data_IF_879226977086
#
_entry.id   IF_879226977086
#
_cell.length_a   1.000
_cell.length_b   1.000
_cell.length_c   1.000
_cell.angle_alpha   90.00
_cell.angle_beta   90.00
_cell.angle_gamma   90.00
#
_symmetry.space_group_name_H-M   'P 1'
#
loop_
_entity.id
_entity.type
_entity.pdbx_description
1 polymer ?
#
# COMPACT_ATOMS: atom_id res chain seq x y z
N UNK A 1 54.12 -0.96 8.32
CA UNK A 1 53.07 -1.62 9.16
C UNK A 1 51.55 -0.60 9.17
N UNK A 2 51.55 1.02 9.38
CA UNK A 2 50.23 1.80 9.00
C UNK A 2 49.18 1.64 8.29
N UNK A 3 49.67 1.42 6.89
CA UNK A 3 49.43 1.55 5.64
C UNK A 3 48.30 -0.10 5.68
N UNK A 4 48.17 -1.62 6.34
CA UNK A 4 47.68 -2.11 6.63
C UNK A 4 46.06 -2.34 7.44
N UNK A 5 46.18 -1.02 8.68
CA UNK A 5 45.59 -0.87 9.65
C UNK A 5 44.48 0.17 9.11
N UNK A 6 45.04 1.16 7.72
CA UNK A 6 44.21 2.05 7.41
C UNK A 6 43.24 1.61 6.39
N UNK A 7 43.38 0.34 5.83
CA UNK A 7 42.87 -0.61 4.90
C UNK A 7 41.66 -1.13 5.75
N UNK A 8 42.18 -1.87 6.90
CA UNK A 8 41.64 -2.16 7.74
C UNK A 8 40.20 -1.54 8.21
N UNK A 9 41.00 -0.14 8.49
CA UNK A 9 39.30 0.78 9.46
C UNK A 9 38.64 1.49 8.09
N UNK A 10 38.94 1.41 6.97
CA UNK A 10 38.10 1.91 5.93
C UNK A 10 37.13 0.50 5.19
N UNK A 11 37.55 -0.35 5.75
CA UNK A 11 36.93 -1.72 5.49
C UNK A 11 35.63 -1.98 6.73
N UNK A 12 36.14 -1.63 7.40
CA UNK A 12 35.38 -1.96 8.43
C UNK A 12 34.62 -0.58 8.64
N UNK A 13 34.60 0.77 8.54
CA UNK A 13 33.95 2.01 8.54
C UNK A 13 33.29 1.95 7.19
N UNK A 14 33.41 1.21 5.97
CA UNK A 14 32.48 1.00 4.95
C UNK A 14 31.14 -0.19 5.38
N UNK A 15 31.78 -1.00 6.14
CA UNK A 15 31.13 -2.23 6.40
C UNK A 15 29.67 -1.83 7.40
N UNK A 16 30.43 -0.79 8.77
CA UNK A 16 29.37 -0.08 9.90
C UNK A 16 28.47 0.38 9.24
N UNK A 17 28.48 1.64 8.35
CA UNK A 17 27.73 2.36 7.43
C UNK A 17 26.81 1.52 6.35
N UNK A 18 27.12 0.47 5.46
CA UNK A 18 26.34 -0.18 4.99
C UNK A 18 24.96 -1.16 6.02
N UNK A 19 25.88 -1.47 6.73
CA UNK A 19 24.49 -2.23 8.48
C UNK A 19 23.57 -1.05 8.77
N UNK A 20 24.11 0.23 8.74
CA UNK A 20 23.29 1.29 9.43
C UNK A 20 21.88 1.61 8.23
N UNK A 21 22.26 1.95 6.88
CA UNK A 21 21.46 2.09 6.01
C UNK A 21 20.45 0.80 5.86
N UNK A 22 20.26 -0.31 6.39
CA UNK A 22 20.06 -1.22 6.16
C UNK A 22 18.64 -1.74 6.94
N UNK A 23 19.06 -0.93 7.93
CA UNK A 23 17.73 -1.39 9.43
C UNK A 23 16.61 -0.24 9.17
N UNK A 24 16.76 0.87 8.63
CA UNK A 24 15.60 2.16 8.17
C UNK A 24 14.68 1.49 7.57
N UNK A 25 15.14 0.81 6.26
CA UNK A 25 14.44 0.38 5.02
C UNK A 25 12.97 -0.53 6.06
N UNK A 26 13.16 -1.57 6.79
CA UNK A 26 13.02 -2.70 7.17
C UNK A 26 11.54 -2.39 8.15
N UNK A 27 12.09 -1.39 9.11
CA UNK A 27 10.94 -0.62 9.83
C UNK A 27 9.79 0.03 9.25
N UNK A 28 10.22 1.18 8.46
CA UNK A 28 9.15 2.12 7.73
C UNK A 28 8.55 0.45 7.11
N UNK A 29 8.22 -0.42 6.09
CA UNK A 29 7.84 -1.13 5.66
C UNK A 29 7.39 -2.23 6.14
N UNK A 30 7.68 -2.60 7.71
CA UNK A 30 7.20 -3.32 8.71
C UNK A 30 5.76 -2.22 9.05
N UNK A 31 5.80 -1.02 9.40
CA UNK A 31 4.96 -0.54 9.89
C UNK A 31 3.76 0.15 9.00
N UNK A 32 3.87 0.07 7.55
CA UNK A 32 3.49 0.02 6.16
C UNK A 32 2.18 -1.31 6.34
N UNK A 33 2.77 -2.33 6.53
CA UNK A 33 2.71 -4.04 6.47
C UNK A 33 1.49 -4.05 7.88
N UNK A 34 1.75 -3.34 8.87
CA UNK A 34 0.81 -3.39 10.41
C UNK A 34 -0.13 -2.72 9.71
N UNK A 35 -0.19 -1.47 9.23
CA UNK A 35 -1.45 -0.52 8.74
C UNK A 35 -2.56 -1.13 7.94
N UNK A 36 -1.57 -1.54 6.91
CA UNK A 36 -2.52 -2.31 5.51
C UNK A 36 -2.65 -3.81 6.21
N UNK A 37 -2.64 -4.11 6.84
CA UNK A 37 -3.36 -5.51 7.96
C UNK A 37 -4.33 -5.07 8.72
N UNK A 38 -4.20 -4.02 9.46
CA UNK A 38 -4.98 -3.61 9.96
C UNK A 38 -6.78 -3.05 9.73
N UNK A 39 -6.28 -1.72 8.43
CA UNK A 39 -7.33 -1.90 7.85
C UNK A 39 -8.15 -3.12 7.02
N UNK A 40 -7.02 -4.32 6.38
CA UNK A 40 -8.25 -5.70 5.77
C UNK A 40 -8.67 -6.20 7.31
N UNK A 41 -8.03 -6.24 8.19
CA UNK A 41 -9.04 -6.43 9.67
C UNK A 41 -10.07 -5.83 10.25
N UNK A 42 -10.14 -4.45 10.13
CA UNK A 42 -11.32 -3.74 10.22
C UNK A 42 -12.65 -3.75 8.88
N UNK A 43 -11.93 -4.56 8.52
CA UNK A 43 -12.98 -3.99 6.89
C UNK A 43 -13.09 -2.84 5.91
N UNK A 44 -11.94 -2.54 6.48
CA UNK A 44 -12.08 -0.94 5.27
C UNK A 44 -12.08 -1.57 3.56
N UNK A 45 -12.55 -0.51 3.14
CA UNK A 45 -12.31 -0.99 1.46
C UNK A 45 -12.36 0.20 0.80
N UNK A 46 -10.97 0.39 -0.08
CA UNK A 46 -10.29 1.51 -0.78
C UNK A 46 -11.44 0.64 -2.27
N UNK A 47 -12.32 1.68 -3.22
CA UNK A 47 -13.10 1.46 -4.18
C UNK A 47 -12.21 2.46 -5.45
N UNK A 48 -11.68 1.87 -6.30
CA UNK A 48 -11.16 2.87 -7.51
C UNK A 48 -11.12 2.07 -8.90
N UNK A 49 -9.75 2.76 -9.36
CA UNK A 49 -9.91 1.56 -10.89
C UNK A 49 -8.39 2.05 -11.29
N UNK A 50 -8.00 0.66 -11.89
CA UNK A 50 -6.72 0.35 -12.23
C UNK A 50 -5.93 1.81 -13.17
N UNK A 51 -6.97 2.63 -13.92
CA UNK A 51 -5.93 3.81 -14.50
C UNK A 51 -5.85 4.94 -13.54
N UNK A 52 -6.87 4.93 -12.85
CA UNK A 52 -6.73 6.15 -11.92
C UNK A 52 -5.32 6.59 -11.35
N UNK A 53 -5.18 7.73 -11.26
CA UNK A 53 -3.91 8.25 -11.15
C UNK A 53 -3.53 8.57 -9.95
N UNK A 54 -5.07 9.07 -8.81
CA UNK A 54 -4.81 9.08 -7.41
C UNK A 54 -4.88 7.66 -7.05
N UNK A 55 -5.21 6.62 -7.48
CA UNK A 55 -5.12 5.26 -7.13
C UNK A 55 -4.28 4.86 -6.89
N UNK A 56 -3.25 5.48 -7.94
CA UNK A 56 -1.58 4.95 -8.23
C UNK A 56 -1.02 5.66 -7.14
N UNK A 57 -1.03 6.94 -6.91
CA UNK A 57 -0.69 7.45 -5.83
C UNK A 57 -0.88 6.82 -4.72
N UNK A 58 -1.82 6.47 -3.99
CA UNK A 58 -2.14 5.64 -2.98
C UNK A 58 -1.48 4.77 -2.45
N UNK A 59 -1.53 3.60 -3.84
CA UNK A 59 -0.58 2.56 -3.70
C UNK A 59 0.89 2.66 -3.74
N UNK A 60 1.06 3.80 -4.40
CA UNK A 60 2.64 4.14 -4.11
C UNK A 60 3.09 4.98 -2.43
N UNK A 61 2.01 4.96 -1.44
CA UNK A 61 2.18 5.71 -0.72
C UNK A 61 2.44 4.37 0.26
N UNK A 62 1.60 3.01 -0.07
CA UNK A 62 2.01 1.48 0.65
C UNK A 62 2.89 0.90 0.33
N UNK A 63 3.62 1.33 -0.82
CA UNK A 63 4.94 0.08 -1.69
C UNK A 63 4.65 -0.75 -1.60
N UNK A 64 5.54 -1.89 -0.89
CA UNK A 64 5.02 -3.43 -1.10
C UNK A 64 3.56 -3.76 -0.12
N UNK A 65 3.06 -2.67 0.92
CA UNK A 65 2.47 -3.35 1.57
C UNK A 65 1.14 -3.25 1.04
N UNK A 66 1.06 -2.59 -0.61
CA UNK A 66 -0.19 -2.72 -0.81
C UNK A 66 -0.28 -4.26 -1.54
N UNK A 67 0.21 -4.93 -1.69
CA UNK A 67 0.34 -6.51 -1.95
C UNK A 67 -0.85 -6.93 -1.02
N UNK A 68 -0.61 -6.49 0.29
CA UNK A 68 -2.08 -7.51 1.94
C UNK A 68 -3.06 -6.04 1.42
N UNK A 69 -2.73 -4.98 0.80
CA UNK A 69 -4.28 -4.38 0.31
C UNK A 69 -5.09 -5.35 -0.88
N UNK A 70 -4.55 -5.32 -2.09
CA UNK A 70 -4.85 -6.68 -2.79
C UNK A 70 -5.34 -8.11 -2.47
N UNK A 71 -4.46 -8.41 -1.53
CA UNK A 71 -4.51 -10.04 -1.33
C UNK A 71 -5.75 -9.94 -0.18
N UNK A 72 -5.81 -9.43 0.78
CA UNK A 72 -6.83 -9.56 1.92
C UNK A 72 -8.20 -8.80 1.10
N UNK A 73 -7.81 -7.93 0.33
CA UNK A 73 -9.70 -7.96 -0.71
C UNK A 73 -9.98 -6.20 0.06
N UNK A 74 -8.75 -5.29 0.49
CA UNK A 74 -9.21 -3.92 1.02
C UNK A 74 -9.87 -3.09 -0.35
N UNK A 75 -9.04 -3.45 -1.47
CA UNK A 75 -9.45 -2.72 -3.19
C UNK A 75 -10.15 -3.38 -3.64
N UNK A 76 -11.23 -2.80 -4.22
CA UNK A 76 -11.88 -2.97 -4.96
C UNK A 76 -11.86 -2.29 -6.11
N UNK A 77 -11.62 -2.88 -7.71
CA UNK A 77 -11.64 -2.60 -8.78
C UNK A 77 -13.19 -2.22 -9.28
N UNK A 78 -13.41 -0.85 -9.42
CA UNK A 78 -14.58 -0.17 -9.78
C UNK A 78 -14.80 -0.37 -11.49
N UNK A 79 -13.64 -0.83 -12.55
CA UNK A 79 -13.56 -0.42 -13.62
C UNK A 79 -14.09 -2.26 -14.58
N UNK A 80 -15.00 -2.36 -15.24
CA UNK A 80 -15.65 -3.39 -16.09
C UNK A 80 -14.58 -3.70 -16.69
N UNK A 81 -13.73 -3.28 -17.54
CA UNK A 81 -12.61 -3.65 -18.38
C UNK A 81 -11.38 -4.83 -17.92
N UNK A 82 -11.55 -4.79 -16.04
CA UNK A 82 -11.17 -5.88 -15.21
C UNK A 82 -11.49 -7.03 -15.43
N UNK A 83 -11.94 -7.78 -16.45
CA UNK A 83 -12.43 -9.17 -15.81
C UNK A 83 -11.70 -10.06 -17.25
N UNK A 84 -11.54 -11.03 -16.31
CA UNK A 84 -11.20 -12.17 -17.54
C UNK A 84 -11.51 -12.59 -18.50
N UNK A 85 -10.32 -12.86 -19.73
CA UNK A 85 -10.51 -13.29 -20.86
C UNK A 85 -10.90 -14.88 -20.52
N UNK A 86 -11.78 -15.51 -22.13
CA UNK A 86 -12.28 -16.87 -22.26
C UNK A 86 -11.11 -18.07 -21.31
N UNK A 87 -9.85 -17.44 -21.13
CA UNK A 87 -9.18 -18.24 -21.08
C UNK A 87 -8.52 -18.53 -19.32
N UNK A 88 -9.33 -17.06 -18.87
CA UNK A 88 -9.57 -16.75 -17.23
C UNK A 88 -8.36 -15.87 -17.05
N UNK A 89 -7.55 -15.09 -18.01
CA UNK A 89 -6.49 -14.12 -17.54
C UNK A 89 -7.03 -12.76 -17.95
N UNK A 90 -6.51 -12.37 -16.97
CA UNK A 90 -7.18 -10.80 -16.65
C UNK A 90 -6.20 -9.93 -17.50
N UNK A 91 -6.08 -8.84 -17.91
CA UNK A 91 -5.55 -7.81 -18.70
C UNK A 91 -4.06 -7.28 -17.77
N UNK A 92 -3.26 -6.90 -18.42
CA UNK A 92 -1.91 -7.14 -17.43
C UNK A 92 -2.04 -5.64 -16.19
N UNK A 93 -2.31 -4.50 -17.19
CA UNK A 93 -3.30 -3.56 -15.88
C UNK A 93 -3.69 -3.83 -15.12
N UNK A 94 -4.51 -4.95 -14.81
CA UNK A 94 -5.74 -5.28 -13.81
C UNK A 94 -4.86 -6.15 -13.10
N UNK A 95 -3.14 -6.64 -12.47
CA UNK A 95 -2.76 -7.61 -12.32
C UNK A 95 -2.83 -7.55 -10.80
N UNK A 96 -3.74 -8.60 -9.79
CA UNK A 96 -5.06 -8.85 -9.03
C UNK A 96 -5.92 -7.89 -8.53
N UNK A 97 -6.53 -7.41 -9.30
CA UNK A 97 -7.52 -6.60 -9.32
C UNK A 97 -8.53 -6.92 -10.30
N UNK A 98 -9.55 -7.82 -10.05
CA UNK A 98 -10.77 -8.22 -10.66
C UNK A 98 -12.11 -7.15 -10.05
N UNK A 99 -12.97 -7.09 -11.11
CA UNK A 99 -13.51 -5.67 -11.59
C UNK A 99 -14.58 -6.54 -10.38
N UNK A 100 -15.35 -5.68 -9.35
CA UNK A 100 -16.73 -5.74 -8.91
C UNK A 100 -17.66 -4.97 -8.61
N UNK A 101 -18.11 -4.35 -10.01
CA UNK A 101 -18.70 -3.02 -10.52
C UNK A 101 -19.96 -2.94 -10.14
N UNK A 102 -20.31 -4.51 -9.56
CA UNK A 102 -21.96 -4.11 -8.44
C UNK A 102 -21.39 -3.74 -7.34
N UNK A 103 -20.75 -3.99 -6.47
CA UNK A 103 -20.42 -3.13 -5.31
C UNK A 103 -19.91 -2.04 -5.22
N UNK A 104 -18.97 -1.53 -6.34
CA UNK A 104 -19.11 0.12 -6.18
C UNK A 104 -20.71 0.90 -6.50
N UNK A 105 -21.02 0.31 -7.24
CA UNK A 105 -22.49 0.93 -7.72
C UNK A 105 -23.34 0.76 -6.47
N UNK A 106 -23.24 -0.31 -5.53
CA UNK A 106 -24.08 -0.84 -4.48
C UNK A 106 -23.64 0.83 -3.02
N UNK A 107 -22.32 1.10 -3.53
CA UNK A 107 -21.89 1.74 -2.40
C UNK A 107 -22.02 3.56 -2.88
N UNK A 108 -22.23 3.78 -3.92
CA UNK A 108 -22.54 4.93 -4.31
C UNK A 108 -21.02 5.60 -4.55
N UNK A 109 -20.17 5.14 -5.42
CA UNK A 109 -18.71 5.53 -6.01
C UNK A 109 -19.04 6.13 -6.96
N UNK A 110 -18.57 7.35 -7.20
CA UNK A 110 -18.65 8.83 -7.64
C UNK A 110 -17.29 9.02 -8.38
N UNK A 111 -16.35 8.57 -7.05
CA UNK A 111 -15.14 9.28 -7.53
C UNK A 111 -13.61 8.17 -6.76
N UNK A 112 -12.72 8.76 -7.56
CA UNK A 112 -11.54 7.50 -7.17
C UNK A 112 -10.14 8.30 -6.57
N UNK A 113 -9.51 7.69 -5.41
CA UNK A 113 -10.33 6.52 -4.87
C UNK A 113 -11.35 7.19 -3.83
N UNK A 114 -11.95 6.19 -3.65
CA UNK A 114 -12.88 6.29 -2.14
C UNK A 114 -12.70 5.39 -1.07
N UNK A 115 -12.67 5.69 0.13
CA UNK A 115 -12.14 4.69 0.85
C UNK A 115 -13.73 4.50 1.99
N UNK A 116 -13.95 3.22 2.07
CA UNK A 116 -15.66 3.34 3.20
C UNK A 116 -14.91 2.53 4.36
N UNK A 117 -15.17 3.10 5.32
CA UNK A 117 -14.71 1.91 6.45
C UNK A 117 -16.11 1.12 6.83
N UNK A 118 -16.22 0.09 7.85
CA UNK A 118 -17.64 -0.58 8.26
C UNK A 118 -18.62 0.24 8.20
N UNK A 119 -18.59 0.81 9.52
CA UNK A 119 -19.74 1.82 9.98
C UNK A 119 -20.13 3.18 8.80
N UNK A 120 -19.83 2.87 7.80
CA UNK A 120 -20.32 4.20 6.57
C UNK A 120 -19.14 5.48 6.39
N UNK A 121 -18.91 5.54 7.16
CA UNK A 121 -17.70 6.84 7.22
C UNK A 121 -16.96 7.01 5.95
N UNK A 122 -16.98 7.92 5.18
CA UNK A 122 -16.49 7.74 3.65
C UNK A 122 -15.05 8.56 3.85
N UNK A 123 -13.89 8.52 3.38
CA UNK A 123 -12.70 9.88 2.59
C UNK A 123 -12.77 9.56 1.00
N UNK A 124 -12.75 10.72 0.38
CA UNK A 124 -12.61 10.50 -1.13
C UNK A 124 -11.17 11.16 -1.51
N UNK A 125 -10.52 10.90 -2.65
CA UNK A 125 -9.53 11.38 -3.27
C UNK A 125 -8.53 10.25 -2.00
N UNK A 126 -7.24 10.72 -2.67
CA UNK A 126 -5.88 9.76 -1.82
C UNK A 126 -5.26 10.24 -0.25
N UNK A 127 -5.67 9.45 0.32
CA UNK A 127 -5.32 9.80 1.78
C UNK A 127 -4.12 9.46 2.45
N UNK A 128 -3.84 10.45 2.99
CA UNK A 128 -2.32 9.98 3.68
C UNK A 128 -2.87 8.58 4.78
N UNK A 129 -1.68 8.36 5.33
CA UNK A 129 -1.38 6.72 5.66
C UNK A 129 -1.71 7.15 7.00
N UNK A 130 -0.99 8.30 7.77
CA UNK A 130 -1.93 8.86 9.01
C UNK A 130 -3.33 8.66 9.01
N UNK A 131 -3.88 9.90 8.13
CA UNK A 131 -5.35 9.67 8.21
C UNK A 131 -6.49 8.16 8.01
N UNK A 132 -5.71 7.43 7.16
CA UNK A 132 -6.28 6.13 7.22
C UNK A 132 -6.00 5.54 8.54
N UNK A 133 -4.80 5.76 9.17
CA UNK A 133 -4.63 5.07 10.38
C UNK A 133 -5.64 5.16 11.47
N UNK A 134 -5.58 6.90 11.90
CA UNK A 134 -6.41 7.36 12.37
C UNK A 134 -8.05 7.21 12.16
N UNK A 135 -8.67 7.19 11.05
CA UNK A 135 -10.19 6.77 11.12
C UNK A 135 -10.31 5.32 11.27
N UNK A 136 -9.67 4.48 10.75
CA UNK A 136 -9.93 3.16 11.03
C UNK A 136 -9.45 2.58 12.64
N UNK A 137 -8.64 3.38 13.58
CA UNK A 137 -8.27 3.02 14.68
C UNK A 137 -7.11 2.23 14.61
N UNK A 138 -6.48 2.21 13.66
CA UNK A 138 -4.76 1.39 13.31
C UNK A 138 -3.58 2.28 13.65
N UNK A 139 -2.83 1.43 14.03
CA UNK A 139 -1.66 2.19 14.20
C UNK A 139 -0.68 2.74 13.01
N UNK A 140 -0.42 3.64 12.86
CA UNK A 140 0.95 3.94 12.04
C UNK A 140 1.58 5.25 12.68
N UNK A 141 2.66 5.02 13.15
CA UNK A 141 3.84 6.44 12.70
C UNK A 141 4.93 6.20 12.10
N UNK A 142 4.55 7.69 11.18
CA UNK A 142 5.68 7.94 9.92
C UNK A 142 7.28 7.64 10.71
N UNK A 143 8.41 7.35 10.76
CA UNK A 143 9.60 7.23 11.42
C UNK A 143 9.90 8.91 10.79
N UNK A 144 10.49 9.25 11.21
CA UNK A 144 10.78 11.00 11.13
C UNK A 144 12.30 11.02 10.51
N UNK A 145 12.18 11.21 9.23
CA UNK A 145 13.53 10.72 8.58
C UNK A 145 13.97 12.26 8.28
#
# INVERSE_FOLDING_TARGET
MAKKYILALAVISALILVTAASCGNSENQQQLNTLATCLADKGVKEYGAFWCPHCADQKKMFGKAYDIILERGVYVECDPRCVPDAGGRLPTACKGQRANVDECLIKGVDGYPTWILPEGKRLEGTQSLETLARVAGCEYSASAG
#
